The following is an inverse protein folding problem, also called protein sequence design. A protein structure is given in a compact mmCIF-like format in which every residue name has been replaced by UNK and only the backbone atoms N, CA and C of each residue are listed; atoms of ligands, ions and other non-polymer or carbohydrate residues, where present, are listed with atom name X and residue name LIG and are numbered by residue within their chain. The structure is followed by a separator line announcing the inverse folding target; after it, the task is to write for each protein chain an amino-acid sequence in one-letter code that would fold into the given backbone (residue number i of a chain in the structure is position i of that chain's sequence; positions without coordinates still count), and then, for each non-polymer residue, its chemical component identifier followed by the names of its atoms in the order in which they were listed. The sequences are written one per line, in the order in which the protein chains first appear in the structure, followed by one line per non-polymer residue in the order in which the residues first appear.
data_IF_118839001518
#
_entry.id   IF_118839001518
#
_cell.length_a   1.000
_cell.length_b   1.000
_cell.length_c   1.000
_cell.angle_alpha   90.00
_cell.angle_beta   90.00
_cell.angle_gamma   90.00
#
_symmetry.space_group_name_H-M   'P 1'
#
loop_
_entity.id
_entity.type
_entity.pdbx_description
1 polymer ?
#
# COMPACT_ATOMS: atom_id res chain seq x y z
N UNK A 1 -2.39 -31.06 4.63
CA UNK A 1 -3.24 -30.18 3.42
C UNK A 1 -1.75 -29.87 2.60
N UNK A 2 -1.72 -29.77 1.65
CA UNK A 2 -0.88 -29.05 0.69
C UNK A 2 -0.77 -27.79 0.50
N UNK A 3 0.27 -27.01 1.11
CA UNK A 3 0.29 -25.72 1.07
C UNK A 3 0.70 -25.11 -0.15
N UNK A 4 -0.16 -23.97 -0.76
CA UNK A 4 0.42 -23.86 -1.84
C UNK A 4 1.80 -23.00 -2.09
N UNK A 5 2.83 -23.31 -2.71
CA UNK A 5 3.88 -23.10 -2.83
C UNK A 5 4.71 -21.72 -2.36
N UNK A 6 3.71 -20.68 -3.58
CA UNK A 6 3.56 -19.42 -3.19
C UNK A 6 3.40 -18.81 -1.60
N UNK A 7 3.06 -19.65 -1.06
CA UNK A 7 2.24 -18.91 0.52
C UNK A 7 4.09 -19.13 1.26
N UNK A 8 5.04 -20.40 1.09
CA UNK A 8 5.77 -20.53 1.58
C UNK A 8 6.83 -19.70 2.09
N UNK A 9 8.04 -19.90 3.07
CA UNK A 9 8.73 -19.26 3.35
C UNK A 9 9.72 -19.39 2.02
N UNK A 10 10.42 -18.19 1.54
CA UNK A 10 11.62 -18.11 0.87
C UNK A 10 12.72 -18.25 1.37
N UNK A 11 13.58 -19.72 1.81
CA UNK A 11 14.43 -19.87 2.40
C UNK A 11 15.95 -19.91 1.98
N UNK A 12 15.72 -19.83 0.38
CA UNK A 12 16.61 -19.74 -0.14
C UNK A 12 17.31 -18.40 -0.78
N UNK A 13 18.48 -17.88 -0.91
CA UNK A 13 18.32 -16.20 -1.24
C UNK A 13 18.51 -16.33 -2.72
N UNK A 14 18.86 -17.53 -3.28
CA UNK A 14 18.64 -17.55 -5.16
C UNK A 14 17.18 -16.87 -5.57
N UNK A 15 16.02 -16.88 -4.45
CA UNK A 15 14.96 -16.68 -4.60
C UNK A 15 14.22 -15.38 -4.48
N UNK A 16 15.67 -15.18 -3.86
CA UNK A 16 14.98 -13.06 -3.38
C UNK A 16 15.28 -12.54 -4.28
N UNK A 17 14.54 -12.19 -5.36
CA UNK A 17 14.75 -11.76 -6.55
C UNK A 17 14.61 -9.90 -6.67
N UNK A 18 14.34 -9.16 -5.46
CA UNK A 18 13.93 -8.05 -5.28
C UNK A 18 15.89 -7.58 -4.10
N UNK A 19 16.42 -7.43 -5.65
CA UNK A 19 17.82 -7.11 -4.99
C UNK A 19 17.15 -5.14 -4.71
N UNK A 20 18.00 -4.51 -3.99
CA UNK A 20 18.07 -3.31 -3.03
C UNK A 20 17.50 -2.32 -4.55
N UNK A 21 18.39 -2.16 -5.55
CA UNK A 21 18.31 -1.28 -6.91
C UNK A 21 16.62 -1.72 -6.72
N UNK A 22 16.30 -3.04 -7.52
CA UNK A 22 14.84 -3.19 -7.92
C UNK A 22 14.06 -3.28 -6.99
N UNK A 23 14.28 -3.29 -5.53
CA UNK A 23 13.13 -3.19 -4.83
C UNK A 23 12.91 -1.08 -4.86
N UNK A 24 14.00 -0.60 -5.20
CA UNK A 24 13.87 0.98 -5.28
C UNK A 24 12.94 1.25 -6.10
N UNK A 25 13.36 0.93 -7.72
CA UNK A 25 12.81 0.95 -8.69
C UNK A 25 11.15 0.24 -8.67
N UNK A 26 10.55 -0.61 -8.21
CA UNK A 26 9.83 -0.95 -7.55
C UNK A 26 8.29 0.05 -7.31
N UNK A 27 9.29 0.35 -6.16
CA UNK A 27 8.55 1.69 -5.54
C UNK A 27 8.48 2.76 -6.18
N UNK A 28 9.20 3.24 -7.15
CA UNK A 28 9.56 4.35 -7.80
C UNK A 28 8.18 3.95 -8.83
N UNK A 29 7.85 2.58 -9.53
CA UNK A 29 7.03 2.49 -9.93
C UNK A 29 5.46 2.99 -9.76
N UNK A 30 5.61 1.91 -8.53
CA UNK A 30 4.13 1.83 -7.19
C UNK A 30 3.93 3.32 -6.91
N UNK A 31 4.73 4.13 -6.80
CA UNK A 31 4.52 5.60 -6.14
C UNK A 31 3.99 6.46 -7.05
N UNK A 32 4.31 6.62 -8.34
CA UNK A 32 3.17 7.68 -9.19
C UNK A 32 1.91 7.16 -9.74
N UNK A 33 1.24 7.16 -8.63
CA UNK A 33 -0.36 6.80 -8.90
C UNK A 33 -0.79 8.36 -9.07
N UNK A 34 -2.00 8.50 -9.69
CA UNK A 34 -3.09 9.85 -9.77
C UNK A 34 -3.47 9.92 -8.88
N UNK A 35 -4.20 8.54 -7.70
CA UNK A 35 -4.07 9.22 -5.79
C UNK A 35 -3.49 9.98 -5.85
N UNK A 36 -1.83 10.16 -5.83
CA UNK A 36 -0.57 10.76 -5.21
C UNK A 36 -0.67 12.39 -5.58
N UNK A 37 -0.69 12.49 -7.03
CA UNK A 37 -0.84 13.57 -7.33
C UNK A 37 -2.43 14.52 -6.61
N UNK A 38 -3.96 13.39 -7.07
CA UNK A 38 -5.02 14.40 -6.50
C UNK A 38 -5.30 14.66 -4.41
N UNK A 39 -4.07 13.65 -3.95
CA UNK A 39 -3.47 14.05 -2.78
C UNK A 39 -3.09 15.54 -2.35
N UNK A 40 -2.10 15.79 -3.60
CA UNK A 40 -1.20 16.74 -3.38
C UNK A 40 -2.37 18.02 -3.74
N UNK A 41 -3.11 18.04 -4.46
CA UNK A 41 -4.02 18.85 -5.17
C UNK A 41 -5.26 19.10 -3.60
N UNK A 42 -5.67 18.20 -3.11
CA UNK A 42 -6.28 18.21 -1.89
C UNK A 42 -5.70 18.96 -0.70
N UNK A 43 -4.21 19.51 -0.79
CA UNK A 43 -3.63 20.25 0.45
C UNK A 43 -3.82 21.67 0.37
N UNK A 44 -3.88 21.88 -0.75
CA UNK A 44 -4.15 23.25 -0.87
C UNK A 44 -5.57 23.63 -1.68
N UNK A 45 -5.75 25.33 -1.12
CA UNK A 45 -7.24 25.89 -1.80
C UNK A 45 -6.98 25.88 -3.28
N UNK A 46 -8.03 25.48 -3.86
CA UNK A 46 -9.35 25.51 -3.15
C UNK A 46 -10.14 24.14 -2.15
N UNK A 47 -9.32 22.85 -2.89
CA UNK A 47 -9.38 21.85 -2.12
C UNK A 47 -9.08 21.83 -0.50
N UNK A 48 -8.03 22.28 0.25
CA UNK A 48 -7.27 22.29 1.28
C UNK A 48 -7.29 23.37 2.05
N UNK A 49 -6.76 23.34 2.77
CA UNK A 49 -6.32 24.64 4.07
C UNK A 49 -5.20 24.85 4.50
N UNK A 50 -3.82 24.15 3.22
CA UNK A 50 -2.82 24.72 3.96
C UNK A 50 -2.16 25.55 3.02
N UNK A 51 -1.22 26.77 3.24
CA UNK A 51 0.08 26.87 2.57
C UNK A 51 0.92 26.39 1.72
N UNK A 52 1.69 26.77 1.19
CA UNK A 52 2.80 26.11 0.42
C UNK A 52 3.49 25.30 1.52
N UNK A 53 4.46 26.42 2.35
CA UNK A 53 5.00 25.50 3.42
C UNK A 53 4.72 24.08 4.03
N UNK A 54 3.61 24.45 4.47
CA UNK A 54 2.81 23.34 5.38
C UNK A 54 2.06 22.23 4.75
N UNK A 55 2.08 22.20 3.30
CA UNK A 55 2.04 21.66 2.41
C UNK A 55 3.27 20.56 2.16
N UNK A 56 4.24 21.16 1.98
CA UNK A 56 5.32 20.80 2.22
C UNK A 56 6.15 19.77 3.09
N UNK A 57 6.16 20.67 4.05
CA UNK A 57 6.46 19.86 5.69
C UNK A 57 5.10 18.71 5.91
N UNK A 58 4.08 18.61 5.78
CA UNK A 58 3.60 17.39 5.94
C UNK A 58 4.17 16.37 4.70
N UNK A 59 4.07 17.11 3.61
CA UNK A 59 4.50 16.06 2.44
C UNK A 59 6.10 15.30 3.31
N UNK A 60 7.27 16.02 3.31
CA UNK A 60 8.37 15.27 4.09
C UNK A 60 8.07 14.48 5.05
N UNK A 61 7.33 14.42 6.11
CA UNK A 61 7.16 14.54 7.42
C UNK A 61 6.31 13.17 6.98
N UNK A 62 5.01 12.87 6.72
CA UNK A 62 4.10 11.94 6.13
C UNK A 62 5.09 10.80 5.46
N UNK A 63 5.45 11.15 4.03
CA UNK A 63 6.75 10.04 3.68
C UNK A 63 7.79 9.59 4.16
N UNK A 64 8.23 9.91 5.21
CA UNK A 64 9.65 9.53 5.86
C UNK A 64 9.01 8.69 6.71
N UNK A 65 8.08 9.19 7.53
CA UNK A 65 7.51 8.54 8.79
C UNK A 65 6.38 6.87 8.09
N UNK A 66 6.26 7.18 6.88
CA UNK A 66 5.60 5.87 6.42
C UNK A 66 7.07 4.90 5.72
N UNK A 67 7.81 5.74 5.15
CA UNK A 67 9.01 4.63 5.26
C UNK A 67 9.56 4.14 6.02
N UNK A 68 9.73 4.58 7.34
CA UNK A 68 10.24 3.58 8.17
C UNK A 68 8.86 3.09 9.08
N UNK A 69 7.70 3.08 8.73
CA UNK A 69 6.84 2.31 9.02
C UNK A 69 6.82 0.81 8.48
N UNK A 70 6.83 1.08 6.76
CA UNK A 70 7.19 0.12 5.63
C UNK A 70 8.70 -0.69 6.21
N UNK A 71 9.77 -0.35 6.43
CA UNK A 71 10.89 -0.60 7.03
C UNK A 71 10.84 -1.67 8.52
N UNK A 72 9.77 -0.77 9.42
CA UNK A 72 9.14 -1.77 10.58
C UNK A 72 8.69 -3.07 10.14
N UNK A 73 7.56 -2.70 9.76
CA UNK A 73 6.90 -3.95 9.31
C UNK A 73 7.91 -4.79 8.59
N UNK A 74 8.13 -4.60 7.30
CA UNK A 74 8.07 -5.43 6.17
C UNK A 74 9.93 -5.66 6.54
N UNK A 75 10.49 -5.63 7.94
CA UNK A 75 11.55 -6.54 8.75
C UNK A 75 11.31 -8.15 8.67
N UNK A 76 9.62 -8.50 9.13
CA UNK A 76 9.19 -9.66 8.90
C UNK A 76 9.74 -10.77 7.56
N UNK A 77 9.26 -9.89 6.80
CA UNK A 77 9.37 -10.60 5.49
C UNK A 77 11.01 -10.46 5.23
N UNK A 78 11.67 -9.36 5.15
CA UNK A 78 12.83 -9.58 4.78
C UNK A 78 13.45 -10.72 5.94
N UNK A 79 13.17 -10.94 7.21
CA UNK A 79 13.90 -12.33 7.88
C UNK A 79 13.76 -13.24 7.57
N UNK A 80 12.13 -13.57 7.55
CA UNK A 80 11.85 -14.54 7.77
C UNK A 80 11.18 -15.41 6.55
N UNK A 81 11.31 -14.41 5.37
CA UNK A 81 10.23 -14.93 3.59
C UNK A 81 9.02 -14.97 4.07
N UNK A 82 8.22 -14.95 4.83
CA UNK A 82 6.62 -15.27 4.91
C UNK A 82 5.97 -13.95 4.26
N UNK A 83 5.10 -14.51 3.49
CA UNK A 83 4.07 -13.09 3.36
C UNK A 83 3.06 -13.06 4.35
N UNK A 84 2.24 -11.55 4.02
CA UNK A 84 1.30 -11.24 5.34
C UNK A 84 0.30 -12.15 5.70
N UNK A 85 -0.24 -12.78 4.87
CA UNK A 85 -1.65 -14.11 5.27
C UNK A 85 -0.49 -14.88 5.88
N UNK A 86 0.26 -15.08 6.37
CA UNK A 86 0.70 -16.07 7.22
C UNK A 86 1.66 -15.41 8.39
N UNK A 87 2.13 -14.33 8.66
CA UNK A 87 2.49 -12.66 9.69
C UNK A 87 1.29 -13.03 10.46
N UNK A 88 0.06 -12.34 9.80
CA UNK A 88 -1.24 -11.94 10.16
C UNK A 88 -1.36 -13.56 11.11
N UNK A 89 -0.69 -14.98 11.09
CA UNK A 89 -1.51 -15.75 12.07
C UNK A 89 -1.00 -15.92 13.18
N UNK A 90 0.39 -15.10 13.50
CA UNK A 90 1.00 -15.00 14.87
C UNK A 90 0.30 -13.90 15.64
N UNK A 91 -0.13 -12.92 15.16
CA UNK A 91 -0.93 -11.88 16.35
C UNK A 91 -2.06 -12.20 16.00
N UNK A 92 -3.11 -12.59 15.09
CA UNK A 92 -4.37 -12.92 14.92
C UNK A 92 -5.02 -14.53 15.60
N UNK A 93 -3.85 -15.27 14.79
CA UNK A 93 -4.18 -16.86 15.17
C UNK A 93 -4.59 -16.97 13.62
N UNK A 94 -4.72 -18.34 13.37
CA UNK A 94 -4.69 -18.97 12.10
C UNK A 94 -6.16 -19.35 11.47
N UNK A 95 -7.65 -19.35 12.31
CA UNK A 95 -8.57 -18.53 11.77
C UNK A 95 -8.65 -17.23 12.17
N UNK A 96 -8.49 -16.51 12.78
CA UNK A 96 -8.72 -15.31 13.18
C UNK A 96 -7.81 -14.10 12.30
N UNK A 97 -6.38 -14.08 11.34
CA UNK A 97 -5.90 -13.74 10.87
C UNK A 97 -6.82 -13.20 9.58
N UNK A 98 -8.04 -14.03 9.14
CA UNK A 98 -8.82 -14.05 7.63
C UNK A 98 -9.34 -12.89 7.67
N UNK A 99 -9.81 -12.51 9.00
CA UNK A 99 -10.55 -10.54 9.11
C UNK A 99 -9.71 -9.82 9.12
N UNK A 100 -8.49 -9.66 9.32
CA UNK A 100 -7.54 -8.24 9.05
C UNK A 100 -7.11 -8.93 7.49
N UNK A 101 -6.91 -10.02 7.12
CA UNK A 101 -6.61 -9.98 5.94
C UNK A 101 -7.22 -9.65 4.47
N UNK A 102 -8.76 -10.23 5.07
CA UNK A 102 -9.81 -9.49 4.34
C UNK A 102 -9.99 -8.06 3.92
N UNK A 103 -9.79 -7.32 5.52
CA UNK A 103 -9.69 -6.17 5.80
C UNK A 103 -8.76 -5.02 4.69
N UNK A 104 -8.07 -5.80 4.79
CA UNK A 104 -6.66 -5.26 3.85
C UNK A 104 -7.02 -5.66 1.99
N UNK A 105 -7.88 -6.92 1.57
CA UNK A 105 -8.38 -7.02 0.57
C UNK A 105 -9.29 -6.40 -0.48
N UNK A 106 -10.16 -5.61 0.74
CA UNK A 106 -11.60 -4.95 -0.02
C UNK A 106 -10.55 -3.68 -0.16
N UNK A 107 -9.62 -2.54 0.63
CA UNK A 107 -9.68 -1.64 0.63
C UNK A 107 -8.70 -2.17 -1.40
N UNK A 108 -7.72 -2.65 -1.53
CA UNK A 108 -6.68 -2.77 -2.68
C UNK A 108 -8.18 -3.29 -3.87
N UNK A 109 -9.02 -3.94 -3.80
CA UNK A 109 -9.90 -3.93 -4.75
C UNK A 109 -10.71 -2.38 -5.42
N UNK A 110 -11.22 -2.20 -4.40
CA UNK A 110 -11.50 -0.65 -4.63
C UNK A 110 -10.59 0.40 -5.13
N UNK A 111 -9.22 0.12 -4.85
CA UNK A 111 -8.46 0.85 -5.56
C UNK A 111 -7.65 0.38 -6.71
N UNK A 112 -7.89 -0.55 -6.88
CA UNK A 112 -7.87 -1.17 -8.32
C UNK A 112 -8.65 -0.73 -9.20
N UNK A 113 -9.83 -0.96 -9.18
CA UNK A 113 -10.99 -0.48 -10.02
C UNK A 113 -10.84 1.12 -9.89
N UNK A 114 -10.57 2.09 -9.10
CA UNK A 114 -9.95 3.58 -9.23
C UNK A 114 -9.41 3.62 -10.16
N UNK A 115 -8.21 2.92 -9.79
CA UNK A 115 -6.70 2.76 -10.89
C UNK A 115 -7.09 2.57 -12.41
N UNK A 116 -8.02 1.80 -12.52
CA UNK A 116 -8.30 1.08 -13.42
C UNK A 116 -8.93 2.03 -14.03
N UNK A 117 -9.91 2.78 -13.64
CA UNK A 117 -11.11 3.71 -13.89
C UNK A 117 -10.45 5.04 -14.85
N UNK A 118 -9.71 5.07 -13.76
CA UNK A 118 -8.38 6.53 -13.88
C UNK A 118 -7.33 6.12 -15.69
N UNK A 119 -6.95 5.28 -15.55
CA UNK A 119 -6.32 4.89 -16.87
C UNK A 119 -7.10 4.56 -18.15
N UNK A 120 -8.46 3.91 -17.98
CA UNK A 120 -9.14 3.97 -19.11
C UNK A 120 -9.71 5.20 -19.60
N UNK A 121 -10.21 6.44 -18.76
CA UNK A 121 -10.36 8.11 -18.74
C UNK A 121 -9.01 8.07 -19.66
N UNK A 122 -7.76 8.05 -19.11
CA UNK A 122 -6.28 8.82 -19.92
C UNK A 122 -6.47 8.00 -21.09
N UNK A 123 -6.65 6.64 -21.14
CA UNK A 123 -6.81 5.76 -22.60
C UNK A 123 -7.39 6.47 -23.87
N UNK A 124 -9.03 6.45 -23.13
CA UNK A 124 -10.00 7.57 -23.96
C UNK A 124 -10.01 8.64 -24.37
N UNK A 125 -9.04 9.75 -24.16
CA UNK A 125 -8.33 10.98 -24.23
C UNK A 125 -7.45 11.11 -24.74
N UNK A 126 -6.52 9.67 -24.97
CA UNK A 126 -6.04 9.50 -26.04
C UNK A 126 -6.34 9.64 -27.44
N UNK A 127 -7.31 7.90 -27.52
CA UNK A 127 -8.08 7.76 -28.44
C UNK A 127 -9.03 8.69 -29.16
N UNK A 128 -9.71 9.55 -28.61
CA UNK A 128 -10.64 10.71 -28.68
C UNK A 128 -9.14 11.89 -29.64
N UNK A 129 -8.49 12.14 -29.12
CA UNK A 129 -7.53 13.06 -29.73
C UNK A 129 -7.36 12.70 -31.22
N UNK A 130 -6.62 11.29 -31.41
CA UNK A 130 -6.39 10.54 -31.87
C UNK A 130 -6.93 10.43 -33.36
N UNK A 131 -8.35 9.44 -32.92
CA UNK A 131 -9.31 8.99 -34.25
C UNK A 131 -10.28 9.25 -33.66
N UNK A 132 -10.74 9.91 -33.04
CA UNK A 132 -12.38 10.95 -32.56
C UNK A 132 -13.04 9.47 -31.86
N UNK A 133 -12.76 8.32 -31.19
CA UNK A 133 -12.66 7.50 -30.34
C UNK A 133 -13.14 7.83 -29.20
N UNK A 134 -14.68 8.17 -28.51
CA UNK A 134 -14.59 8.28 -27.52
C UNK A 134 -15.78 7.43 -26.69
N UNK A 135 -15.39 6.15 -25.92
CA UNK A 135 -15.98 5.09 -25.16
C UNK A 135 -15.33 4.75 -24.13
N UNK A 136 -15.42 6.13 -22.95
CA UNK A 136 -14.74 5.13 -21.64
C UNK A 136 -14.61 3.61 -21.08
N UNK A 137 -16.28 3.00 -21.35
CA UNK A 137 -16.11 1.82 -20.91
C UNK A 137 -15.34 0.87 -22.21
N UNK A 138 -15.44 0.59 -22.89
CA UNK A 138 -14.59 0.04 -24.08
C UNK A 138 -13.04 -0.31 -23.27
N UNK A 139 -12.35 1.53 -23.33
CA UNK A 139 -11.16 1.29 -22.41
C UNK A 139 -10.67 0.57 -20.97
N UNK A 140 -12.17 0.97 -19.90
CA UNK A 140 -12.15 0.45 -19.18
C UNK A 140 -11.91 -1.09 -19.01
N UNK A 141 -13.04 -2.11 -19.66
CA UNK A 141 -12.54 -3.28 -19.76
C UNK A 141 -11.38 -3.79 -20.65
N UNK A 142 -11.02 -2.81 -21.56
CA UNK A 142 -9.70 -3.61 -22.06
C UNK A 142 -8.70 -3.43 -21.10
N UNK A 143 -8.93 -2.63 -20.34
CA UNK A 143 -7.81 -2.07 -19.33
C UNK A 143 -7.74 -3.10 -18.13
N UNK A 144 -8.69 -3.70 -17.63
CA UNK A 144 -8.73 -4.77 -16.79
C UNK A 144 -8.94 -5.84 -17.35
N UNK A 145 -8.67 -6.41 -18.70
CA UNK A 145 -8.30 -7.55 -18.76
C UNK A 145 -7.30 -7.36 -19.41
N UNK A 146 -6.13 -6.57 -19.61
CA UNK A 146 -4.85 -6.43 -19.69
C UNK A 146 -3.97 -6.60 -18.54
N UNK A 147 -4.69 -5.58 -17.24
CA UNK A 147 -4.40 -6.29 -16.05
C UNK A 147 -4.34 -7.34 -15.62
N UNK A 148 -5.20 -8.30 -15.79
CA UNK A 148 -5.63 -9.58 -15.59
C UNK A 148 -4.54 -10.34 -16.35
N UNK A 149 -4.49 -10.32 -17.55
CA UNK A 149 -3.18 -11.13 -18.18
C UNK A 149 -2.27 -11.01 -18.13
N UNK A 150 -1.48 -9.56 -17.49
CA UNK A 150 -0.39 -9.58 -16.87
C UNK A 150 0.23 -9.76 -15.64
N UNK A 151 -0.93 -9.80 -14.45
CA UNK A 151 -0.46 -10.26 -13.05
C UNK A 151 -0.89 -12.06 -13.17
N UNK A 152 -1.98 -12.72 -14.10
CA UNK A 152 -1.62 -13.99 -14.22
C UNK A 152 -0.09 -14.36 -14.20
N UNK A 153 0.46 -13.97 -15.14
CA UNK A 153 2.16 -14.39 -15.53
C UNK A 153 3.28 -14.57 -14.06
N UNK A 154 2.26 -14.43 -13.21
CA UNK A 154 2.85 -14.21 -11.83
C UNK A 154 4.05 -12.85 -11.50
N UNK A 155 5.09 -13.02 -10.56
CA UNK A 155 5.76 -12.08 -9.44
C UNK A 155 6.74 -11.83 -10.47
N UNK A 156 7.45 -12.81 -11.32
CA UNK A 156 8.45 -12.51 -12.00
C UNK A 156 8.39 -11.21 -12.88
N UNK A 157 7.26 -11.51 -14.07
CA UNK A 157 6.71 -10.97 -15.09
C UNK A 157 6.51 -8.99 -14.43
N UNK A 158 5.97 -8.98 -12.98
CA UNK A 158 5.67 -8.08 -12.77
C UNK A 158 6.90 -7.30 -12.34
N UNK A 159 7.54 -7.93 -11.52
CA UNK A 159 9.18 -7.41 -11.69
C UNK A 159 9.58 -6.29 -12.43
N UNK A 160 9.63 -7.37 -13.93
CA UNK A 160 10.06 -6.88 -15.03
C UNK A 160 9.55 -5.26 -15.56
N UNK A 161 7.75 -5.29 -15.31
CA UNK A 161 7.02 -4.57 -15.99
C UNK A 161 7.60 -3.72 -14.88
N UNK A 162 7.42 -3.18 -13.23
CA UNK A 162 7.83 -2.35 -12.32
C UNK A 162 9.31 -1.51 -12.92
N UNK A 163 10.14 -2.56 -13.16
CA UNK A 163 11.52 -2.26 -13.39
C UNK A 163 11.45 -1.36 -14.89
N UNK A 164 11.21 -1.64 -15.60
CA UNK A 164 11.13 -1.09 -16.85
C UNK A 164 10.07 0.09 -16.81
N UNK A 165 8.57 0.10 -16.32
CA UNK A 165 7.95 1.11 -16.11
C UNK A 165 8.10 2.24 -15.41
N UNK A 166 9.11 2.11 -13.97
CA UNK A 166 9.76 3.06 -13.13
C UNK A 166 10.28 3.81 -13.88
N UNK A 167 11.37 3.18 -14.66
CA UNK A 167 12.37 4.23 -15.34
C UNK A 167 11.35 5.10 -16.65
N UNK A 168 10.47 4.54 -17.46
CA UNK A 168 9.64 5.58 -18.19
C UNK A 168 8.58 6.60 -17.29
N UNK A 169 8.22 6.08 -15.85
CA UNK A 169 7.09 6.61 -15.49
C UNK A 169 7.90 7.87 -14.85
N UNK A 170 9.25 7.72 -14.30
CA UNK A 170 10.03 8.92 -13.64
C UNK A 170 10.09 10.06 -14.46
N UNK A 171 10.74 9.60 -16.13
CA UNK A 171 10.82 10.72 -16.92
C UNK A 171 9.44 11.24 -17.28
N UNK A 172 8.35 10.64 -17.26
CA UNK A 172 6.94 11.02 -17.76
C UNK A 172 6.64 12.27 -16.40
N UNK A 173 7.00 12.17 -15.25
CA UNK A 173 6.90 12.65 -14.34
C UNK A 173 7.97 14.10 -14.16
N UNK A 174 8.63 14.12 -15.05
CA UNK A 174 9.61 15.09 -15.11
C UNK A 174 9.37 15.96 -15.97
N UNK A 175 8.70 15.29 -16.43
CA UNK A 175 8.29 15.65 -18.24
C UNK A 175 6.97 16.05 -17.69
N UNK A 176 6.34 15.85 -17.05
CA UNK A 176 4.84 16.71 -16.55
C UNK A 176 5.42 18.12 -15.53
N UNK A 177 6.27 17.82 -14.58
CA UNK A 177 6.69 19.02 -14.04
C UNK A 177 7.21 20.52 -14.88
N UNK A 178 8.06 19.71 -15.96
CA UNK A 178 8.31 20.82 -16.92
C UNK A 178 7.63 21.42 -17.91
N UNK A 179 6.23 20.26 -18.25
CA UNK A 179 5.15 20.84 -19.13
C UNK A 179 4.17 22.29 -18.13
N UNK A 180 3.52 21.43 -16.75
CA UNK A 180 3.23 22.57 -15.83
C UNK A 180 3.65 23.77 -15.78
N UNK A 181 5.17 23.82 -15.38
CA UNK A 181 5.76 24.73 -15.40
C UNK A 181 5.68 25.80 -16.48
N UNK A 182 5.99 25.42 -17.91
CA UNK A 182 6.32 25.87 -19.00
C UNK A 182 4.71 26.59 -19.34
N UNK A 183 3.72 25.52 -19.41
CA UNK A 183 2.31 26.39 -19.72
C UNK A 183 1.61 27.08 -18.68
N UNK A 184 1.95 27.24 -16.96
CA UNK A 184 1.12 27.67 -16.14
C UNK A 184 2.02 28.76 -15.50
N UNK A 185 3.18 28.46 -15.53
CA UNK A 185 4.37 29.07 -14.56
C UNK A 185 3.92 28.85 -12.92
N UNK A 186 4.90 29.71 -12.58
CA UNK A 186 5.30 29.09 -10.87
C UNK A 186 3.78 29.90 -10.03
N UNK A 187 2.78 29.39 -10.53
CA UNK A 187 1.71 29.98 -9.96
C UNK A 187 1.04 29.86 -8.53
N UNK A 188 2.19 28.68 -7.80
CA UNK A 188 2.44 28.82 -6.30
C UNK A 188 2.44 29.73 -5.15
N UNK A 189 3.02 30.96 -5.73
CA UNK A 189 3.08 32.22 -4.93
C UNK A 189 1.81 32.47 -4.58
N UNK A 190 0.52 32.48 -5.28
CA UNK A 190 -0.80 32.33 -4.73
C UNK A 190 -1.15 31.60 -3.39
N UNK A 191 -0.56 30.19 -3.27
CA UNK A 191 -0.86 29.28 -2.18
C UNK A 191 0.54 29.65 -1.05
N UNK A 192 1.90 29.91 -1.36
CA UNK A 192 2.60 30.36 -0.69
C UNK A 192 2.54 31.86 0.26
N UNK A 193 1.37 32.43 -0.07
CA UNK A 193 1.41 34.36 0.77
C UNK A 193 0.04 33.48 1.25
N UNK A 194 -0.68 32.15 1.43
CA UNK A 194 -2.11 31.85 2.30
C UNK A 194 -1.66 31.83 3.73
N UNK A 195 -2.48 32.35 4.27
CA UNK A 195 -1.92 31.90 5.96
C UNK A 195 -2.32 30.75 6.42
N UNK A 196 -2.83 29.77 5.44
CA UNK A 196 -3.03 28.29 6.20
C UNK A 196 -3.27 28.03 7.14
N UNK A 197 -2.84 27.08 7.65
CA UNK A 197 -3.78 26.40 8.96
C UNK A 197 -2.53 24.51 9.77
N UNK A 198 -1.97 25.10 11.14
CA UNK A 198 -1.19 24.17 11.61
C UNK A 198 -2.39 23.17 12.63
N UNK A 199 -3.25 23.38 12.66
CA UNK A 199 -4.67 22.94 13.14
C UNK A 199 -5.08 21.33 12.71
N UNK A 200 -6.18 20.93 12.59
CA UNK A 200 -7.24 19.94 11.98
C UNK A 200 -6.56 20.25 10.49
N UNK A 201 -6.39 21.06 9.97
CA UNK A 201 -6.29 20.67 8.70
C UNK A 201 -4.78 20.05 8.35
N UNK A 202 -3.60 20.25 9.23
CA UNK A 202 -2.54 19.60 9.09
C UNK A 202 -2.78 18.40 9.23
N UNK A 203 -3.37 17.45 10.37
CA UNK A 203 -3.37 16.26 11.31
C UNK A 203 -3.96 16.05 10.36
N UNK A 204 -5.10 16.70 9.51
CA UNK A 204 -5.79 15.41 8.38
C UNK A 204 -5.04 15.25 7.42
N UNK A 205 -4.14 16.35 6.64
CA UNK A 205 -3.05 16.19 5.65
C UNK A 205 -2.02 14.75 5.86
N UNK A 206 -1.78 14.76 7.23
CA UNK A 206 -0.60 13.62 7.88
C UNK A 206 -1.24 12.61 7.92
N UNK A 207 -2.59 12.46 8.30
CA UNK A 207 -3.37 10.88 8.05
C UNK A 207 -3.71 10.73 6.97
N UNK A 208 -4.22 11.56 5.76
CA UNK A 208 -4.20 10.99 4.37
C UNK A 208 -3.21 10.49 3.80
N UNK A 209 -2.18 11.23 3.60
CA UNK A 209 -0.58 10.96 3.72
C UNK A 209 -0.09 9.64 4.28
N UNK A 210 -0.31 9.36 5.25
CA UNK A 210 0.11 8.23 5.66
C UNK A 210 -0.55 6.94 5.37
N UNK A 211 -2.37 7.28 5.41
CA UNK A 211 -3.39 6.53 5.18
C UNK A 211 -3.41 6.05 3.68
N UNK A 212 -2.78 6.59 3.08
CA UNK A 212 -2.70 6.18 1.41
C UNK A 212 -1.84 4.84 1.32
N UNK A 213 -0.77 4.78 2.49
CA UNK A 213 -0.14 3.57 2.16
C UNK A 213 -0.72 2.57 3.40
N UNK A 214 -1.58 2.83 4.30
CA UNK A 214 -2.22 1.86 5.24
C UNK A 214 -2.27 0.35 4.71
N UNK A 215 -2.45 0.28 3.87
CA UNK A 215 -2.97 -1.12 3.20
C UNK A 215 -1.76 -1.60 2.69
N UNK A 216 -0.53 -0.81 2.06
CA UNK A 216 0.51 -1.51 1.99
C UNK A 216 1.68 -1.98 3.26
N UNK A 217 1.62 -0.62 3.86
CA UNK A 217 1.80 -1.21 5.65
C UNK A 217 1.32 -2.30 5.82
N UNK A 218 0.52 -2.84 5.63
CA UNK A 218 -0.05 -4.11 6.59
C UNK A 218 0.44 -5.40 5.53
N UNK A 219 0.89 -5.34 4.11
CA UNK A 219 1.38 -6.56 3.81
C UNK A 219 2.44 -6.10 2.69
N UNK A 220 3.30 -5.26 3.54
CA UNK A 220 5.10 -4.69 3.14
C UNK A 220 5.44 -6.09 3.39
N UNK A 221 5.23 -7.37 3.98
CA UNK A 221 5.89 -8.82 4.12
C UNK A 221 6.11 -9.12 2.81
N UNK A 222 4.69 -9.17 2.19
CA UNK A 222 4.58 -9.73 0.27
C UNK A 222 5.43 -9.42 -0.50
N UNK A 223 6.83 -8.18 -0.06
CA UNK A 223 7.60 -7.99 -1.24
C UNK A 223 8.70 -7.93 -0.44
N UNK A 224 8.80 -7.35 0.69
CA UNK A 224 10.05 -7.89 1.43
C UNK A 224 11.21 -9.27 1.16
N UNK A 225 9.94 -10.02 1.29
CA UNK A 225 10.02 -11.44 1.75
C UNK A 225 11.28 -11.45 0.15
N UNK A 226 10.92 -11.12 -0.59
CA UNK A 226 11.99 -11.04 -1.88
C UNK A 226 13.22 -10.21 -1.65
N UNK A 227 13.42 -9.44 -0.99
CA UNK A 227 14.64 -8.68 -0.67
C UNK A 227 15.78 -9.35 -0.16
N UNK A 228 16.79 -9.62 -0.24
CA UNK A 228 18.19 -9.63 -0.17
C UNK A 228 18.20 -10.30 1.94
N UNK A 229 18.53 -11.12 2.32
CA UNK A 229 18.43 -11.55 3.42
C UNK A 229 19.69 -10.72 4.48
N UNK A 230 20.39 -11.41 3.16
CA UNK A 230 22.24 -10.92 3.83
C UNK A 230 22.45 -9.33 3.43
N UNK A 231 21.72 -8.65 3.10
CA UNK A 231 22.06 -6.73 3.02
C UNK A 231 21.88 -6.46 4.36
N UNK A 232 22.52 -5.47 4.72
CA UNK A 232 22.51 -4.71 5.77
C UNK A 232 20.83 -4.10 6.48
N UNK A 233 20.94 -4.23 7.61
CA UNK A 233 19.73 -2.90 8.37
C UNK A 233 19.62 -1.73 7.44
N UNK A 234 20.59 -0.92 7.40
CA UNK A 234 21.14 0.50 6.67
C UNK A 234 20.56 0.42 5.30
N UNK A 235 20.88 -0.62 4.47
CA UNK A 235 20.31 -1.11 2.94
C UNK A 235 19.04 -1.20 2.74
N UNK A 236 18.61 -1.81 4.02
CA UNK A 236 17.21 -2.32 4.03
C UNK A 236 16.27 -1.41 4.24
N UNK A 237 16.40 -0.65 4.86
CA UNK A 237 15.71 0.78 5.42
C UNK A 237 16.15 1.93 4.29
N UNK A 238 17.16 2.44 4.05
CA UNK A 238 17.68 3.16 2.79
C UNK A 238 17.06 3.05 1.42
N UNK A 239 17.20 1.65 1.22
CA UNK A 239 15.78 1.10 0.03
C UNK A 239 14.71 1.32 0.31
N UNK A 240 13.77 1.21 1.41
CA UNK A 240 12.50 2.11 1.69
C UNK A 240 12.44 3.47 1.39
N UNK A 241 13.09 4.55 2.18
CA UNK A 241 13.25 6.20 2.48
C UNK A 241 13.43 6.10 0.85
N UNK A 242 14.68 5.85 0.15
CA UNK A 242 14.69 6.06 -0.94
C UNK A 242 14.20 5.65 -2.69
N UNK A 243 13.03 4.49 -1.87
CA UNK A 243 11.93 3.97 -2.67
C UNK A 243 10.88 4.48 -3.00
N UNK A 244 10.21 5.49 -1.55
CA UNK A 244 9.28 5.53 -1.35
C UNK A 244 9.14 7.51 -1.29
N UNK A 245 10.11 8.22 -0.38
CA UNK A 245 9.86 9.76 -0.06
C UNK A 245 10.49 10.28 -1.22
N UNK A 246 11.42 10.04 -2.48
CA UNK A 246 11.19 11.15 -3.46
C UNK A 246 10.02 11.06 -4.49
N UNK A 247 9.83 10.01 -4.97
CA UNK A 247 8.49 9.86 -5.88
C UNK A 247 7.47 10.81 -5.19
N UNK A 248 7.14 10.25 -3.64
CA UNK A 248 5.98 10.60 -2.85
C UNK A 248 6.17 12.07 -2.28
N UNK A 249 7.05 12.87 -3.25
CA UNK A 249 7.11 14.25 -2.80
C UNK A 249 7.22 15.10 -4.29
N UNK A 250 7.48 14.36 -4.97
CA UNK A 250 7.45 14.74 -6.60
C UNK A 250 6.10 14.64 -6.84
N UNK A 251 5.04 13.58 -7.17
CA UNK A 251 4.05 13.63 -7.96
C UNK A 251 3.10 14.36 -7.07
N UNK A 252 3.16 14.44 -5.68
CA UNK A 252 1.53 15.15 -5.14
C UNK A 252 2.37 17.03 -5.07
N UNK A 253 3.54 17.36 -5.37
CA UNK A 253 4.12 18.80 -5.90
C UNK A 253 3.73 18.84 -7.25
N UNK A 254 3.36 18.02 -8.60
CA UNK A 254 2.92 18.54 -9.55
C UNK A 254 1.37 18.80 -9.23
N UNK A 255 0.83 17.43 -8.38
CA UNK A 255 -1.15 18.19 -7.75
C UNK A 255 -1.19 19.56 -7.47
N UNK A 256 -0.19 20.02 -6.54
CA UNK A 256 0.08 21.39 -5.50
C UNK A 256 0.04 22.54 -7.37
N UNK A 257 1.17 21.94 -8.14
CA UNK A 257 1.21 23.06 -9.19
C UNK A 257 0.07 23.26 -10.10
N UNK A 258 -0.75 22.50 -10.18
CA UNK A 258 -1.64 22.20 -11.22
C UNK A 258 -3.26 22.57 -10.39
N UNK A 259 -3.57 22.31 -9.48
CA UNK A 259 -4.50 23.07 -8.63
C UNK A 259 -4.10 24.29 -8.15
N UNK A 260 -2.88 24.88 -7.62
CA UNK A 260 -2.84 26.06 -8.05
C UNK A 260 -3.16 27.21 -8.81
N UNK A 261 -2.88 26.44 -9.90
CA UNK A 261 -3.11 27.27 -11.94
C UNK A 261 -4.17 27.41 -11.78
N UNK A 262 -4.82 26.34 -11.86
CA UNK A 262 -6.18 25.86 -12.37
C UNK A 262 -7.29 25.86 -11.63
N UNK A 263 -7.32 25.60 -10.32
CA UNK A 263 -8.35 24.78 -9.48
C UNK A 263 -9.21 23.62 -9.54
N UNK A 264 -8.30 22.38 -10.14
CA UNK A 264 -8.67 21.42 -10.63
C UNK A 264 -8.07 20.60 -10.31
N UNK A 265 -8.50 19.20 -9.26
CA UNK A 265 -7.50 18.77 -8.60
C UNK A 265 -7.71 17.10 -9.09
N UNK A 266 -8.27 16.89 -10.64
CA UNK A 266 -7.82 15.29 -11.09
C UNK A 266 -6.49 15.97 -12.66
N UNK A 267 -5.86 15.08 -12.33
CA UNK A 267 -4.96 15.94 -13.61
C UNK A 267 -5.22 15.28 -15.21
N UNK A 268 -5.66 14.31 -15.00
CA UNK A 268 -6.73 13.47 -16.32
C UNK A 268 -7.21 15.13 -16.75
N UNK A 269 -8.08 15.29 -16.28
CA UNK A 269 -8.89 17.06 -16.71
C UNK A 269 -8.02 17.98 -16.71
N UNK A 270 -7.26 18.37 -16.54
CA UNK A 270 -5.95 19.32 -15.96
C UNK A 270 -5.25 19.22 -17.54
N UNK A 271 -4.85 18.02 -17.63
CA UNK A 271 -4.18 17.93 -18.82
C UNK A 271 -5.14 17.85 -20.00
N UNK A 272 -6.37 17.25 -20.38
CA UNK A 272 -7.25 17.17 -21.29
C UNK A 272 -8.04 18.63 -21.82
N UNK A 273 -7.91 19.69 -20.77
CA UNK A 273 -8.45 20.36 -20.94
C UNK A 273 -8.17 21.79 -20.75
N UNK A 274 -6.90 21.77 -20.18
CA UNK A 274 -5.88 23.06 -19.62
C UNK A 274 -4.56 23.31 -20.90
N UNK A 275 -4.18 21.56 -21.34
CA UNK A 275 -3.22 21.53 -22.14
C UNK A 275 -2.80 22.26 -23.60
N UNK A 276 -2.63 23.07 -24.05
CA UNK A 276 -3.03 23.61 -25.42
C UNK A 276 -2.51 22.71 -26.46
N UNK A 277 -1.45 22.07 -26.46
CA UNK A 277 -0.32 21.07 -26.83
C UNK A 277 -1.11 19.56 -27.08
N UNK A 278 -1.70 18.78 -28.22
CA UNK A 278 -2.52 17.54 -27.93
C UNK A 278 -1.15 16.63 -28.04
N UNK A 279 0.09 17.07 -29.03
CA UNK A 279 1.09 15.85 -28.34
C UNK A 279 1.25 15.78 -27.18
N UNK A 280 1.68 17.03 -26.46
CA UNK A 280 2.39 16.42 -25.30
C UNK A 280 0.86 16.17 -23.97
N UNK A 281 0.37 16.58 -24.59
CA UNK A 281 -1.14 15.64 -24.10
C UNK A 281 -1.55 14.48 -23.51
N UNK A 282 -1.31 13.83 -24.82
CA UNK A 282 -1.24 12.09 -25.80
C UNK A 282 -0.20 12.01 -24.76
N UNK A 283 1.31 12.16 -24.79
CA UNK A 283 2.10 11.57 -24.21
C UNK A 283 2.22 11.64 -22.61
N UNK A 284 1.99 12.60 -21.85
CA UNK A 284 1.47 12.72 -20.42
C UNK A 284 0.21 11.80 -20.31
N UNK A 285 -0.74 11.37 -21.23
CA UNK A 285 -1.79 10.50 -20.52
C UNK A 285 -1.31 8.72 -21.12
N UNK A 286 -0.68 9.00 -21.72
CA UNK A 286 0.09 7.25 -22.17
C UNK A 286 0.32 7.50 -20.41
N UNK A 287 1.86 7.99 -19.96
CA UNK A 287 2.36 7.84 -19.21
C UNK A 287 1.77 7.60 -17.89
N UNK A 288 0.52 8.19 -17.95
CA UNK A 288 -0.91 7.89 -16.67
C UNK A 288 -1.96 6.39 -16.34
N UNK A 289 -1.51 6.46 -17.74
CA UNK A 289 -2.46 4.80 -18.37
C UNK A 289 -0.96 3.62 -17.61
N UNK A 290 -0.07 3.85 -17.73
CA UNK A 290 1.18 2.72 -17.50
C UNK A 290 1.36 3.00 -16.70
N UNK A 291 1.56 4.17 -15.65
CA UNK A 291 1.55 4.59 -14.25
C UNK A 291 0.43 3.52 -13.33
N UNK A 292 -0.73 3.79 -14.00
CA UNK A 292 -1.89 2.61 -13.11
C UNK A 292 -1.71 1.24 -13.42
N UNK A 293 -1.01 0.87 -14.75
CA UNK A 293 -0.78 -0.50 -14.58
C UNK A 293 0.14 -0.87 -13.68
N UNK A 294 1.02 -0.52 -13.34
CA UNK A 294 2.53 -1.24 -12.46
C UNK A 294 1.70 -0.98 -10.89
N UNK A 295 1.53 0.35 -10.61
CA UNK A 295 0.74 0.18 -9.35
C UNK A 295 -0.28 -0.59 -9.35
N UNK A 296 -1.24 -0.99 -9.84
CA UNK A 296 -2.10 -1.61 -10.00
C UNK A 296 -1.65 -3.71 -9.44
N UNK A 297 -0.96 -3.79 -10.50
CA UNK A 297 0.16 -4.87 -10.39
C UNK A 297 0.59 -5.44 -9.25
N UNK A 298 1.47 -4.78 -8.64
CA UNK A 298 1.72 -4.60 -7.43
C UNK A 298 0.84 -4.33 -6.00
N UNK A 299 0.24 -3.04 -6.11
CA UNK A 299 -0.32 -2.90 -4.77
C UNK A 299 -1.34 -3.06 -4.99
N UNK A 300 -2.30 -3.41 -5.63
CA UNK A 300 -3.86 -3.94 -5.58
C UNK A 300 -3.90 -5.53 -5.93
N UNK A 301 -3.86 -5.95 -7.02
CA UNK A 301 -4.11 -7.12 -7.04
C UNK A 301 -3.16 -8.01 -6.49
N UNK A 302 -1.82 -7.87 -6.44
CA UNK A 302 -0.94 -9.32 -5.68
C UNK A 302 -1.56 -9.50 -4.44
N UNK A 303 -2.00 -8.37 -3.42
CA UNK A 303 -2.74 -8.87 -2.06
C UNK A 303 -3.78 -9.34 -1.81
N UNK A 304 -4.93 -9.01 -2.54
CA UNK A 304 -6.71 -9.78 -2.45
C UNK A 304 -6.67 -11.06 -3.64
N UNK A 305 -5.13 -11.75 -4.17
CA UNK A 305 -4.71 -12.58 -5.26
C UNK A 305 -4.32 -13.60 -4.19
N UNK A 306 -3.28 -13.33 -3.31
CA UNK A 306 -2.54 -13.75 -2.00
C UNK A 306 -3.55 -14.20 -0.99
N UNK A 307 -4.85 -13.44 -0.34
CA UNK A 307 -5.44 -13.70 0.45
C UNK A 307 -6.92 -14.82 -0.43
N UNK A 308 -6.96 -14.49 -1.60
CA UNK A 308 -7.54 -15.29 -2.16
C UNK A 308 -7.30 -16.95 -1.99
N UNK A 309 -5.67 -17.08 -2.79
CA UNK A 309 -5.25 -18.29 -2.15
C UNK A 309 -5.33 -18.62 -1.37
N UNK A 310 -4.93 -18.02 0.24
CA UNK A 310 -4.64 -18.52 1.65
C UNK A 310 -6.37 -18.88 1.90
N UNK A 311 -7.60 -18.50 1.63
CA UNK A 311 -8.84 -18.66 2.43
C UNK A 311 -9.57 -20.03 1.09
N UNK A 312 -9.04 -19.66 0.37
CA UNK A 312 -10.05 -20.54 -0.69
C UNK A 312 -9.53 -21.88 -1.63
N UNK A 313 -8.20 -21.44 -1.37
CA UNK A 313 -7.16 -23.19 -1.23
C UNK A 313 -7.21 -22.71 -3.31
N UNK A 314 -7.35 -21.68 -4.03
CA UNK A 314 -6.99 -21.72 -5.33
C UNK A 314 -5.56 -21.36 -5.47
N UNK A 315 -5.42 -21.79 -7.51
CA UNK A 315 -4.09 -21.22 -8.02
C UNK A 315 -3.90 -19.63 -7.98
N UNK A 316 -3.10 -18.95 -8.46
CA UNK A 316 -2.54 -17.91 -8.42
C UNK A 316 -3.24 -17.07 -9.68
N UNK A 317 -3.73 -17.45 -10.98
CA UNK A 317 -3.74 -17.53 -12.43
C UNK A 317 -6.12 -17.33 -12.01
N UNK A 318 -6.34 -18.50 -10.89
CA UNK A 318 -7.86 -18.17 -10.57
C UNK A 318 -7.86 -17.05 -10.07
N UNK A 319 -7.30 -16.64 -8.95
CA UNK A 319 -7.09 -15.73 -7.84
C UNK A 319 -7.21 -14.55 -8.71
N UNK A 320 -6.17 -14.23 -9.40
CA UNK A 320 -5.96 -13.27 -10.50
C UNK A 320 -7.47 -12.76 -11.09
N UNK A 321 -7.82 -13.27 -11.82
CA UNK A 321 -9.45 -14.04 -12.96
C UNK A 321 -10.19 -12.94 -11.86
N UNK A 322 -10.18 -13.64 -10.44
CA UNK A 322 -11.31 -13.35 -9.44
C UNK A 322 -11.05 -12.23 -9.35
N UNK A 323 -10.00 -11.71 -8.94
CA UNK A 323 -9.71 -10.23 -8.09
C UNK A 323 -10.10 -9.37 -8.92
N UNK A 324 -9.36 -9.83 -10.54
CA UNK A 324 -9.99 -8.63 -11.86
C UNK A 324 -11.19 -8.43 -11.96
N UNK A 325 -12.19 -9.35 -11.97
CA UNK A 325 -13.44 -9.36 -12.04
C UNK A 325 -14.35 -8.60 -11.01
N UNK A 326 -14.15 -8.86 -9.45
CA UNK A 326 -14.23 -8.18 -8.46
C UNK A 326 -14.04 -6.27 -8.42
N UNK A 327 -12.79 -6.27 -9.01
CA UNK A 327 -12.83 -5.14 -8.99
C UNK A 327 -13.27 -4.27 -9.77
N UNK A 328 -14.04 -4.44 -10.79
CA UNK A 328 -15.03 -3.77 -11.88
C UNK A 328 -16.54 -3.85 -10.80
N UNK A 329 -16.82 -4.38 -9.46
CA UNK A 329 -17.97 -4.62 -9.14
C UNK A 329 -17.88 -3.36 -8.11
N UNK A 330 -16.51 -2.89 -7.71
CA UNK A 330 -16.38 -1.79 -6.75
C UNK A 330 -17.34 -0.21 -7.24
N UNK A 331 -17.31 -0.16 -8.45
CA UNK A 331 -18.12 0.93 -9.06
C UNK A 331 -17.14 2.37 -8.99
N UNK A 332 -15.93 2.38 -9.39
CA UNK A 332 -14.63 3.00 -9.02
C UNK A 332 -15.40 4.77 -9.69
N UNK A 333 -16.03 4.61 -10.31
CA UNK A 333 -16.47 6.07 -11.01
C UNK A 333 -17.51 6.41 -9.99
N UNK A 334 -18.33 6.57 -8.91
CA UNK A 334 -18.82 6.84 -7.88
C UNK A 334 -17.98 7.06 -6.89
N UNK A 335 -16.38 6.42 -6.43
CA UNK A 335 -15.32 6.63 -5.31
C UNK A 335 -14.96 7.94 -6.15
N UNK A 336 -14.89 8.61 -7.25
CA UNK A 336 -13.90 9.69 -8.02
C UNK A 336 -14.98 11.12 -7.80
N UNK A 337 -15.11 11.72 -6.16
CA UNK A 337 -15.13 12.59 -6.62
C UNK A 337 -14.15 12.98 -5.15
N UNK A 338 -13.89 14.93 -5.00
CA UNK A 338 -13.01 14.91 -4.10
C UNK A 338 -13.12 14.30 -3.26
N UNK A 339 -14.92 14.62 -2.28
CA UNK A 339 -14.88 14.20 -1.13
C UNK A 339 -14.82 12.80 -0.49
N UNK A 340 -15.74 11.81 -1.51
CA UNK A 340 -15.28 10.74 -1.17
C UNK A 340 -14.19 10.31 -1.03
N UNK A 341 -13.00 10.22 -2.13
CA UNK A 341 -11.99 10.01 -2.13
C UNK A 341 -11.18 10.47 -1.13
N UNK A 342 -11.35 11.21 -0.57
CA UNK A 342 -10.32 11.55 1.07
C UNK A 342 -11.25 10.81 2.15
N UNK A 343 -12.43 10.61 1.79
CA UNK A 343 -13.39 9.92 3.10
C UNK A 343 -13.36 8.72 3.24
N UNK A 344 -12.96 7.77 2.14
CA UNK A 344 -12.32 6.59 1.41
C UNK A 344 -10.84 6.34 2.17
N UNK A 345 -10.15 7.05 2.24
CA UNK A 345 -8.93 7.07 2.72
C UNK A 345 -8.38 6.77 4.06
N UNK A 346 -9.40 7.63 4.67
CA UNK A 346 -9.75 8.13 5.86
C UNK A 346 -10.28 6.72 6.37
N UNK A 347 -11.38 6.74 6.24
CA UNK A 347 -12.05 5.28 6.62
C UNK A 347 -11.55 4.25 6.52
N UNK A 348 -10.78 3.96 5.56
CA UNK A 348 -9.66 3.12 5.16
C UNK A 348 -8.81 2.65 6.77
N UNK A 349 -7.73 4.26 6.88
CA UNK A 349 -6.87 4.43 7.60
C UNK A 349 -7.34 3.75 9.20
N UNK A 350 -8.31 4.31 9.40
CA UNK A 350 -9.45 4.35 10.90
C UNK A 350 -8.88 2.66 10.87
N UNK A 351 -9.28 1.71 10.23
CA UNK A 351 -9.19 -0.06 9.92
C UNK A 351 -7.87 -0.05 10.15
N UNK A 352 -7.35 0.05 9.18
CA UNK A 352 -5.70 -0.29 8.88
C UNK A 352 -4.80 -0.12 9.96
N UNK A 353 -4.65 1.25 10.71
CA UNK A 353 -3.99 1.54 11.30
C UNK A 353 -3.87 0.78 12.58
N UNK A 354 -4.54 0.54 12.99
CA UNK A 354 -4.73 -0.51 14.10
C UNK A 354 -4.56 -2.16 14.25
N UNK A 355 -5.01 -2.20 12.78
CA UNK A 355 -4.25 -3.76 12.56
C UNK A 355 -2.53 -3.20 12.10
N UNK A 356 -1.90 -2.57 11.64
CA UNK A 356 -0.25 -2.29 11.37
C UNK A 356 0.08 -2.04 12.86
N UNK A 357 -0.56 -1.77 13.78
CA UNK A 357 -0.05 -1.77 14.85
C UNK A 357 -0.03 -2.78 15.71
N UNK A 358 -0.83 -3.68 15.52
CA UNK A 358 -1.09 -4.95 16.42
C UNK A 358 -0.20 -6.12 16.04
N UNK A 359 -0.08 -5.73 14.47
CA UNK A 359 1.20 -6.61 13.76
C UNK A 359 2.80 -6.34 14.25
N UNK A 360 2.84 -5.34 14.27
CA UNK A 360 4.28 -4.40 14.67
C UNK A 360 4.40 -4.35 16.36
N UNK A 361 3.29 -4.50 16.88
CA UNK A 361 3.80 -4.73 18.43
C UNK A 361 3.90 -6.21 18.49
N UNK A 362 2.92 -6.89 18.20
CA UNK A 362 3.39 -8.58 18.55
C UNK A 362 4.84 -8.96 17.53
N UNK A 363 5.32 -8.88 16.37
CA UNK A 363 6.65 -8.95 16.53
C UNK A 363 7.96 -7.83 17.25
N UNK A 364 7.49 -6.76 17.95
CA UNK A 364 8.86 -6.51 18.74
C UNK A 364 8.54 -6.71 19.79
N UNK A 365 7.06 -6.39 20.58
CA UNK A 365 7.23 -6.33 21.76
C UNK A 365 6.80 -8.19 22.66
N UNK A 366 6.39 -9.04 21.57
CA UNK A 366 5.82 -10.31 22.25
C UNK A 366 6.81 -11.16 21.86
N UNK A 367 7.27 -11.13 20.72
CA UNK A 367 8.39 -11.79 20.04
C UNK A 367 9.52 -11.53 19.98
N UNK A 368 9.84 -10.39 20.07
CA UNK A 368 10.94 -9.80 20.59
C UNK A 368 11.92 -9.42 19.19
N UNK A 369 11.35 -9.59 18.33
CA UNK A 369 11.90 -9.19 16.77
C UNK A 369 12.48 -10.88 16.21
N UNK A 370 11.73 -11.62 16.64
CA UNK A 370 12.11 -13.26 15.87
C UNK A 370 11.07 -13.97 16.32
N UNK A 371 10.26 -14.34 14.52
CA UNK A 371 9.38 -15.62 14.58
C UNK A 371 9.51 -16.59 14.53
N UNK A 372 9.19 -17.94 15.43
CA UNK A 372 9.29 -19.10 15.15
C UNK A 372 8.03 -19.68 13.93
N UNK A 373 8.68 -19.95 12.64
CA UNK A 373 8.06 -19.65 11.18
C UNK A 373 6.86 -21.10 11.32
N UNK A 374 7.62 -21.97 11.80
CA UNK A 374 7.12 -23.70 11.66
C UNK A 374 5.50 -23.68 11.97
N UNK A 375 5.38 -22.84 13.46
CA UNK A 375 3.95 -23.24 13.89
C UNK A 375 3.23 -22.01 12.95
N UNK A 376 3.36 -21.55 12.37
CA UNK A 376 2.62 -20.38 11.69
C UNK A 376 1.76 -20.99 10.59
N UNK A 377 2.80 -22.27 9.94
CA UNK A 377 1.70 -23.51 9.08
C UNK A 377 1.26 -23.95 9.54
N UNK A 378 1.33 -25.22 10.50
CA UNK A 378 0.57 -26.06 11.67
C UNK A 378 -0.21 -25.51 12.00
N UNK A 379 -1.05 -24.44 11.68
CA UNK A 379 -2.56 -24.09 12.53
C UNK A 379 -2.68 -24.67 13.63
N UNK A 380 -1.62 -24.78 14.56
CA UNK A 380 -1.96 -25.19 15.88
C UNK A 380 -1.61 -24.07 17.13
N UNK A 381 -1.86 -22.93 16.40
CA UNK A 381 -1.95 -21.44 17.67
C UNK A 381 -2.98 -21.42 18.01
N UNK A 382 -3.10 -20.40 19.08
CA UNK A 382 -4.43 -19.97 19.62
C UNK A 382 -5.58 -21.53 19.84
N UNK A 383 -5.11 -22.66 20.41
CA UNK A 383 -6.02 -23.55 19.97
C UNK A 383 -7.37 -23.71 21.21
N UNK A 384 -6.88 -23.05 22.71
CA UNK A 384 -7.94 -22.84 23.62
C UNK A 384 -8.77 -21.75 23.02
N UNK A 385 -8.21 -20.70 22.02
CA UNK A 385 -9.21 -19.96 21.73
C UNK A 385 -10.13 -20.59 20.09
N UNK A 386 -9.91 -21.76 19.66
CA UNK A 386 -10.19 -22.10 18.38
C UNK A 386 -9.70 -21.74 17.09
N UNK A 387 -8.28 -21.49 17.49
CA UNK A 387 -7.43 -20.56 16.26
C UNK A 387 -7.55 -19.01 16.46
N UNK A 388 -8.34 -18.62 17.05
CA UNK A 388 -8.61 -16.94 17.24
C UNK A 388 -7.44 -16.25 18.74
N UNK A 389 -6.98 -15.09 18.37
CA UNK A 389 -6.35 -14.23 19.57
C UNK A 389 -7.29 -13.47 19.82
N UNK A 390 -8.07 -13.31 21.00
CA UNK A 390 -9.13 -12.79 21.74
C UNK A 390 -8.18 -10.96 21.39
N UNK A 391 -6.93 -10.99 22.11
CA UNK A 391 -6.65 -10.01 22.16
C UNK A 391 -5.84 -8.94 21.14
N UNK A 392 -6.12 -9.77 20.03
CA UNK A 392 -5.85 -8.77 18.86
C UNK A 392 -7.27 -8.42 18.33
N UNK A 393 -8.06 -9.38 18.48
CA UNK A 393 -9.63 -9.06 18.09
C UNK A 393 -10.26 -7.73 19.04
N UNK A 394 -9.69 -7.73 20.24
CA UNK A 394 -10.56 -6.80 21.40
C UNK A 394 -9.63 -5.90 21.22
N UNK A 395 -8.26 -5.65 21.19
CA UNK A 395 -7.49 -4.59 20.51
C UNK A 395 -7.78 -3.83 18.76
N UNK A 396 -8.18 -4.34 18.03
CA UNK A 396 -8.95 -4.11 16.47
C UNK A 396 -9.89 -3.53 17.07
N UNK A 397 -10.83 -3.86 17.71
CA UNK A 397 -12.39 -2.44 17.80
C UNK A 397 -11.85 -2.05 18.49
N UNK A 398 -10.93 -1.92 19.41
CA UNK A 398 -10.90 -0.89 20.63
C UNK A 398 -9.85 0.53 19.67
N UNK A 399 -9.02 -0.13 18.72
CA UNK A 399 -8.33 1.01 18.53
C UNK A 399 -9.46 1.60 17.35
N UNK A 400 -9.94 0.87 16.31
CA UNK A 400 -10.76 1.35 14.89
C UNK A 400 -12.33 2.35 16.12
N UNK A 401 -12.56 1.62 17.30
CA UNK A 401 -13.57 2.91 17.67
C UNK A 401 -12.98 3.87 18.25
N UNK A 402 -11.65 4.49 18.71
CA UNK A 402 -11.17 5.23 18.87
C UNK A 402 -10.54 6.08 17.38
N UNK A 403 -10.16 5.29 16.82
CA UNK A 403 -10.47 6.33 15.31
C UNK A 403 -10.77 6.53 14.46
N UNK A 404 -12.85 6.34 14.70
CA UNK A 404 -13.68 7.21 14.43
C UNK A 404 -14.41 7.79 15.17
N UNK A 405 -13.85 8.40 16.63
CA UNK A 405 -13.93 9.75 17.43
C UNK A 405 -13.53 10.54 16.38
N UNK A 406 -12.86 10.90 15.89
CA UNK A 406 -12.45 11.72 14.98
C UNK A 406 -11.56 11.20 13.83
N UNK A 407 -11.85 11.10 12.50
CA UNK A 407 -11.71 10.63 11.65
C UNK A 407 -10.45 11.29 10.26
N UNK A 408 -10.46 12.57 11.37
CA UNK A 408 -9.49 13.51 10.49
C UNK A 408 -7.93 13.21 11.42
N UNK A 409 -8.12 12.40 12.40
CA UNK A 409 -7.04 12.12 13.28
C UNK A 409 -7.00 9.94 13.43
N UNK A 410 -7.84 9.85 12.56
CA UNK A 410 -7.68 8.18 12.49
C UNK A 410 -6.75 7.41 12.90
N UNK A 411 -5.73 7.58 11.75
CA UNK A 411 -4.41 7.30 12.01
C UNK A 411 -3.36 6.94 13.56
N UNK A 412 -4.03 8.39 14.27
CA UNK A 412 -2.98 8.52 15.47
C UNK A 412 -3.86 8.47 16.38
N UNK A 413 -5.28 8.29 16.22
CA UNK A 413 -5.94 7.95 17.52
C UNK A 413 -6.09 6.49 18.05
N UNK A 414 -6.26 5.34 16.47
CA UNK A 414 -6.49 4.44 15.97
C UNK A 414 -4.96 3.48 16.49
N UNK A 415 -3.94 3.79 16.36
CA UNK A 415 -2.38 2.80 15.98
C UNK A 415 -2.44 2.50 17.83
N UNK A 416 -1.50 3.88 18.24
CA UNK A 416 -0.89 3.63 19.65
C UNK A 416 -2.15 2.59 20.44
N UNK A 417 -3.43 3.52 21.29
CA UNK A 417 -3.96 2.31 22.06
C UNK A 417 -4.05 0.81 20.99
N UNK A 418 -4.06 0.33 19.96
CA UNK A 418 -4.52 -0.87 19.70
C UNK A 418 -3.48 -1.14 20.08
N UNK A 419 -1.91 -0.97 20.15
CA UNK A 419 -0.89 -1.51 20.11
C UNK A 419 -0.92 -1.52 21.96
N UNK A 420 -0.90 -0.54 22.34
CA UNK A 420 -0.80 -1.09 23.98
C UNK A 420 -2.11 -2.25 24.14
N UNK A 421 -2.99 -1.74 24.09
CA UNK A 421 -3.98 -3.09 24.13
C UNK A 421 -3.82 -4.38 24.17
N UNK A 422 -3.24 -4.52 22.76
CA UNK A 422 -2.87 -5.77 22.57
C UNK A 422 -1.64 -6.04 23.26
N UNK A 423 -0.67 -5.43 23.49
CA UNK A 423 0.62 -5.74 24.56
C UNK A 423 0.28 -6.39 26.03
N UNK A 424 -0.39 -5.22 26.20
CA UNK A 424 -1.19 -5.98 28.03
C UNK A 424 -2.30 -7.13 27.96
N UNK A 425 -3.07 -7.37 26.93
CA UNK A 425 -4.30 -8.75 27.17
C UNK A 425 -2.94 -9.80 27.12
N UNK A 426 -2.10 -9.66 25.82
CA UNK A 426 -1.44 -10.57 25.59
C UNK A 426 -0.57 -11.06 26.97
N UNK A 427 0.13 -10.26 27.50
CA UNK A 427 1.35 -10.28 28.57
C UNK A 427 0.43 -10.60 29.78
N UNK A 428 -1.02 -10.05 30.09
CA UNK A 428 -1.38 -10.46 31.70
C UNK A 428 -2.58 -11.45 31.38
N UNK A 429 -3.20 -11.43 30.03
CA UNK A 429 -4.08 -12.86 29.84
C UNK A 429 -3.59 -13.95 28.66
N UNK A 430 -3.44 -14.02 27.77
CA UNK A 430 -2.81 -14.84 27.16
C UNK A 430 -2.08 -15.51 27.24
N UNK A 431 -0.32 -14.62 27.52
CA UNK A 431 0.67 -15.43 27.37
C UNK A 431 0.47 -16.67 28.95
N UNK A 432 -0.42 -15.67 30.06
CA UNK A 432 -0.56 -16.67 31.40
C UNK A 432 -1.39 -18.08 31.06
N UNK A 433 -2.19 -18.24 29.86
CA UNK A 433 -3.39 -19.50 30.11
C UNK A 433 -2.69 -20.47 29.67
N UNK A 434 -2.79 -21.66 30.61
CA UNK A 434 -2.22 -23.07 30.92
C UNK A 434 -1.76 -23.65 29.49
N UNK A 435 -2.45 -23.82 28.44
CA UNK A 435 -2.93 -24.20 27.18
C UNK A 435 -1.72 -23.71 25.69
N UNK A 436 -1.86 -22.41 26.58
CA UNK A 436 -0.63 -21.56 25.77
C UNK A 436 0.34 -21.42 26.04
N UNK A 437 1.06 -22.34 27.38
CA UNK A 437 2.22 -22.58 28.09
C UNK A 437 2.85 -23.90 27.51
N UNK A 438 1.67 -24.37 27.41
CA UNK A 438 1.91 -26.28 27.32
C UNK A 438 1.63 -26.11 25.75
N UNK A 439 1.79 -25.62 24.57
CA UNK A 439 1.83 -25.58 23.24
C UNK A 439 3.33 -25.29 23.08
N UNK A 440 4.02 -24.84 24.38
CA UNK A 440 5.44 -24.30 23.84
C UNK A 440 5.76 -23.22 23.57
N UNK A 441 4.78 -22.49 23.22
CA UNK A 441 4.73 -20.96 22.86
C UNK A 441 5.55 -19.94 23.21
N UNK A 442 5.70 -20.43 24.54
CA UNK A 442 6.65 -19.43 25.63
C UNK A 442 8.30 -20.28 25.41
N UNK A 443 8.23 -21.39 24.92
CA UNK A 443 9.45 -22.17 24.59
C UNK A 443 10.44 -21.82 22.96
N UNK A 444 9.56 -20.93 22.47
CA UNK A 444 9.41 -20.40 20.79
C UNK A 444 9.91 -19.26 21.16
N UNK A 445 10.50 -18.18 22.45
CA UNK A 445 10.79 -17.34 22.73
C UNK A 445 12.79 -17.32 23.62
N UNK A 446 12.51 -18.34 23.46
CA UNK A 446 14.12 -18.59 24.48
C UNK A 446 15.03 -19.11 23.45
N UNK A 447 14.51 -20.08 22.51
CA UNK A 447 15.81 -20.76 21.67
C UNK A 447 15.46 -20.75 20.23
N UNK A 448 15.98 -19.77 19.50
CA UNK A 448 15.61 -19.79 17.89
C UNK A 448 17.26 -20.43 17.88
N UNK A 449 17.11 -21.88 17.44
CA UNK A 449 18.09 -22.89 16.92
C UNK A 449 18.06 -22.45 15.43
N UNK A 450 19.36 -22.19 14.83
CA UNK A 450 19.29 -22.03 13.27
C UNK A 450 18.93 -23.26 13.01
N UNK A 451 18.01 -23.16 11.81
CA UNK A 451 17.48 -24.27 10.99
C UNK A 451 18.81 -25.01 10.53
N UNK A 452 18.75 -26.22 10.77
CA UNK A 452 19.86 -27.49 10.14
C UNK A 452 19.98 -26.94 9.10
N UNK A 453 21.01 -26.91 8.14
CA UNK A 453 21.54 -26.87 6.79
C UNK A 453 21.14 -28.64 6.74
N UNK A 454 20.01 -28.66 5.84
CA UNK A 454 19.70 -30.01 4.83
C UNK A 454 20.98 -29.83 3.74
N UNK A 455 21.99 -30.21 3.69
CA UNK A 455 23.24 -29.97 2.99
C UNK A 455 22.14 -30.99 1.59
N UNK A 456 22.36 -30.12 0.51
CA UNK A 456 22.33 -30.50 -1.30
C UNK A 456 22.54 -31.37 -1.24
N UNK A 457 22.22 -32.68 -1.21
CA UNK A 457 22.56 -33.97 -2.56
C UNK A 457 21.44 -33.27 -3.82
#
# INVERSE_FOLDING_TARGET
MEQNADLRPIAHEKYRILGPKAYVAMWWGDAVMVGSFMLGSSLIPPFGKLNLTQAFIALILANILAALLFALNGRVGWKHGIPMVVQLRSSFGPVGSRIPALMRAVPALFWYGVQSWLGAQALNQVFMGLIGFDNVWVWFFAFQALQIFLSAKGIQSIKWIEIVGSVIIMLGVVYLIFLFLSTFGFEVEKVANTEGSWGIPFWLAMTVLIGQFAALLINISDYTRYFPRKSSAGTFVGAHVVGIVPPMILLPFVGILGAAAVGVWNPVDIISNHISNVAASIIVLIFIALAQVTTNLVANIMPPVLVAMDLFKISWEKACVIVGVLGVVTCPWFIMTDSLFLTFIAVVSAFLGPIFAIMVADFYFIHKGNYNVAPLYEGKLFTAFKGWNPAAIIATIVGTSLAFINVELAWFLGLIPAALVYVVLMKTWIMKHEQYVREGLNQTFRHSAPLKREEAS
#
